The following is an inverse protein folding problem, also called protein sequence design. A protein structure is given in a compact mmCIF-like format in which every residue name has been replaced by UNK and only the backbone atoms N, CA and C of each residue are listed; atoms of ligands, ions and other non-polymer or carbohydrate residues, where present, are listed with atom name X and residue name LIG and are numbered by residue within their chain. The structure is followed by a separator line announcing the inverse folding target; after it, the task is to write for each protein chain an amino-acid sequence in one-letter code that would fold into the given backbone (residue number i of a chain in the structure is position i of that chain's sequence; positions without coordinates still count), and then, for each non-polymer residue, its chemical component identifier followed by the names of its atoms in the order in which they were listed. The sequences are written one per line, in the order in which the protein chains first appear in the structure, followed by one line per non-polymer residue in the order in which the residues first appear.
data_IF_020885020289
#
_entry.id   IF_020885020289
#
_cell.length_a   1.000
_cell.length_b   1.000
_cell.length_c   1.000
_cell.angle_alpha   90.00
_cell.angle_beta   90.00
_cell.angle_gamma   90.00
#
_symmetry.space_group_name_H-M   'P 1'
#
loop_
_entity.id
_entity.type
_entity.pdbx_description
1 polymer ?
#
# COMPACT_ATOMS: atom_id res chain seq x y z
N UNK A 1 -5.83 12.19 -20.09
CA UNK A 1 -4.22 12.67 -19.40
C UNK A 1 -3.47 11.71 -20.15
N UNK A 2 -2.62 12.38 -20.88
CA UNK A 2 -1.33 11.91 -21.79
C UNK A 2 -0.03 11.44 -21.01
N UNK A 3 -0.60 10.33 -20.03
CA UNK A 3 0.18 9.65 -19.10
C UNK A 3 1.13 8.37 -19.65
N UNK A 4 2.33 8.52 -19.99
CA UNK A 4 2.59 7.34 -19.63
C UNK A 4 3.05 6.20 -18.47
N UNK A 5 2.98 5.36 -18.37
CA UNK A 5 2.83 4.09 -17.38
C UNK A 5 3.72 3.15 -17.15
N UNK A 6 5.10 3.45 -16.64
CA UNK A 6 5.82 2.16 -16.25
C UNK A 6 5.50 1.58 -15.19
N UNK A 7 5.07 -0.12 -15.21
CA UNK A 7 4.60 -0.52 -14.34
C UNK A 7 5.82 -1.61 -14.06
N UNK A 8 6.25 -1.90 -12.87
CA UNK A 8 6.93 -2.71 -12.10
C UNK A 8 6.03 -3.70 -12.04
N UNK A 9 7.23 -5.00 -12.36
CA UNK A 9 6.24 -6.62 -12.05
C UNK A 9 7.25 -7.56 -11.66
N UNK A 10 6.90 -8.09 -10.59
CA UNK A 10 8.01 -9.25 -10.24
C UNK A 10 7.39 -10.60 -11.42
N UNK A 11 6.30 -10.60 -12.08
CA UNK A 11 6.29 -11.43 -13.03
C UNK A 11 5.05 -11.12 -14.28
N UNK A 12 5.86 -11.34 -15.32
CA UNK A 12 4.80 -10.50 -16.27
C UNK A 12 3.61 -11.48 -16.71
N UNK A 13 3.64 -12.80 -16.53
CA UNK A 13 2.56 -13.88 -16.58
C UNK A 13 1.62 -13.55 -15.70
N UNK A 14 2.08 -13.14 -14.09
CA UNK A 14 0.39 -12.58 -13.37
C UNK A 14 -0.07 -11.51 -13.70
N UNK A 15 0.98 -10.63 -14.45
CA UNK A 15 0.69 -9.22 -14.99
C UNK A 15 -0.12 -9.37 -16.32
N UNK A 16 0.09 -10.04 -16.85
CA UNK A 16 -0.85 -10.43 -17.82
C UNK A 16 -2.35 -10.95 -17.67
N UNK A 17 -2.33 -11.82 -16.97
CA UNK A 17 -3.76 -12.55 -16.49
C UNK A 17 -4.31 -11.16 -15.68
N UNK A 18 -3.97 -10.60 -14.60
CA UNK A 18 -4.90 -9.06 -14.18
C UNK A 18 -4.51 -8.20 -14.87
N UNK A 19 -4.38 -7.66 -15.88
CA UNK A 19 -4.10 -6.36 -16.70
C UNK A 19 -4.80 -6.79 -17.96
N UNK A 20 -4.85 -7.79 -18.37
CA UNK A 20 -5.57 -8.58 -19.39
C UNK A 20 -5.15 -7.14 -21.11
N UNK A 21 -6.50 -7.28 -21.54
CA UNK A 21 -7.17 -5.94 -22.07
C UNK A 21 -5.86 -4.74 -21.85
N UNK A 22 -5.50 -4.13 -20.91
CA UNK A 22 -4.73 -2.89 -20.73
C UNK A 22 -3.55 -2.89 -21.57
N UNK A 23 -2.79 -4.07 -21.85
CA UNK A 23 -1.03 -4.44 -22.40
C UNK A 23 -1.59 -3.95 -23.29
N UNK A 24 -2.37 -4.23 -24.36
CA UNK A 24 -2.14 -3.47 -25.73
C UNK A 24 -2.23 -1.90 -25.65
N UNK A 25 -2.06 -1.44 -24.76
CA UNK A 25 -2.47 -0.07 -24.35
C UNK A 25 -0.79 0.64 -24.52
N UNK A 26 -0.65 1.41 -25.59
CA UNK A 26 0.57 1.79 -26.21
C UNK A 26 1.27 3.03 -24.86
N UNK A 27 0.80 3.18 -23.82
CA UNK A 27 0.65 4.48 -22.79
C UNK A 27 1.79 3.42 -21.52
N UNK A 28 1.36 1.91 -21.74
CA UNK A 28 1.62 1.22 -20.49
C UNK A 28 3.13 0.51 -20.96
N UNK A 29 3.93 0.72 -20.04
CA UNK A 29 5.10 -0.30 -20.37
C UNK A 29 5.46 -0.99 -18.92
N UNK A 30 5.51 -2.53 -19.25
CA UNK A 30 6.00 -3.33 -17.67
C UNK A 30 7.82 -3.74 -17.90
N UNK A 31 8.24 -3.40 -16.54
CA UNK A 31 9.47 -3.47 -16.40
C UNK A 31 9.37 -4.88 -15.43
N UNK A 32 10.13 -5.53 -15.29
CA UNK A 32 10.72 -6.26 -14.23
C UNK A 32 12.41 -6.78 -13.59
N UNK A 33 12.70 -7.13 -12.93
CA UNK A 33 13.61 -7.09 -12.32
C UNK A 33 13.76 -6.81 -10.19
N UNK A 34 14.76 -6.33 -10.24
CA UNK A 34 14.87 -6.16 -8.71
C UNK A 34 14.92 -4.74 -8.89
N UNK A 35 13.73 -4.36 -7.65
CA UNK A 35 13.23 -3.14 -6.82
C UNK A 35 14.76 -1.55 -7.46
N UNK A 36 16.14 -2.83 -6.53
CA UNK A 36 17.17 -1.75 -6.35
C UNK A 36 17.61 -1.69 -7.91
N UNK A 37 17.42 -2.20 -8.72
CA UNK A 37 18.27 -2.46 -10.14
C UNK A 37 17.04 -1.45 -11.21
N UNK A 38 15.97 -0.92 -10.78
CA UNK A 38 15.23 0.03 -11.62
C UNK A 38 16.03 1.45 -11.85
N UNK A 39 16.10 1.52 -13.14
CA UNK A 39 16.59 2.97 -13.34
C UNK A 39 16.04 3.75 -15.14
N UNK A 40 14.68 4.03 -14.68
CA UNK A 40 13.61 4.45 -15.58
C UNK A 40 13.40 5.79 -15.89
N UNK A 41 13.44 6.56 -16.73
CA UNK A 41 12.78 8.11 -16.28
C UNK A 41 11.35 7.89 -15.98
N UNK A 42 11.17 8.67 -14.95
CA UNK A 42 10.36 9.23 -14.25
C UNK A 42 9.84 10.28 -13.84
N UNK A 43 8.71 11.01 -13.80
CA UNK A 43 8.11 12.27 -12.95
C UNK A 43 7.99 12.21 -11.50
N UNK A 44 6.51 11.14 -11.85
CA UNK A 44 6.49 10.43 -10.53
C UNK A 44 6.41 9.11 -10.01
N UNK A 45 6.13 8.77 -8.88
CA UNK A 45 6.60 7.41 -7.88
C UNK A 45 5.20 7.05 -7.36
N UNK A 46 4.45 5.70 -7.81
CA UNK A 46 3.71 5.26 -6.74
C UNK A 46 3.94 3.92 -6.26
N UNK A 47 4.28 4.13 -5.11
CA UNK A 47 4.83 2.91 -4.25
C UNK A 47 3.81 2.05 -3.43
N UNK A 48 3.69 0.82 -4.19
CA UNK A 48 2.86 0.24 -3.43
C UNK A 48 3.02 -1.19 -3.39
N UNK A 49 4.73 -1.44 -3.71
CA UNK A 49 5.01 -2.83 -3.52
C UNK A 49 5.53 -3.74 -2.29
N UNK A 50 4.45 -4.18 -1.89
CA UNK A 50 4.56 -4.59 -0.30
C UNK A 50 3.66 -6.02 -0.21
N UNK A 51 4.15 -7.03 0.44
CA UNK A 51 2.86 -7.57 1.37
C UNK A 51 2.06 -7.51 1.49
N UNK A 52 0.95 -7.76 1.16
CA UNK A 52 -0.60 -7.56 2.10
C UNK A 52 -1.38 -8.40 3.02
N UNK A 53 -0.91 -9.64 2.56
CA UNK A 53 -1.66 -10.48 3.38
C UNK A 53 -0.96 -11.21 4.43
N UNK A 54 -2.20 -11.04 5.92
CA UNK A 54 -2.12 -10.86 6.74
C UNK A 54 -1.77 -12.24 6.97
N UNK A 55 -1.67 -13.73 6.64
CA UNK A 55 -0.86 -14.94 6.54
C UNK A 55 0.48 -14.81 6.52
N UNK A 56 0.99 -13.93 5.14
CA UNK A 56 2.16 -14.24 4.70
C UNK A 56 2.90 -13.27 5.89
N UNK A 57 2.40 -12.32 6.56
CA UNK A 57 3.58 -11.45 8.02
C UNK A 57 3.76 -12.50 8.67
N UNK A 58 2.68 -13.78 9.12
CA UNK A 58 2.89 -14.38 10.18
C UNK A 58 3.95 -15.65 9.73
N UNK A 59 3.67 -16.08 8.40
CA UNK A 59 4.73 -17.67 8.22
C UNK A 59 6.23 -16.88 7.17
N UNK A 60 5.76 -15.50 6.74
CA UNK A 60 7.40 -14.84 6.19
C UNK A 60 7.81 -13.15 6.90
N UNK A 61 7.76 -13.60 7.96
CA UNK A 61 8.07 -11.86 8.59
C UNK A 61 8.97 -11.10 8.44
N UNK A 62 10.48 -11.99 8.28
CA UNK A 62 11.96 -11.32 7.88
C UNK A 62 11.44 -10.67 6.36
N UNK A 63 10.81 -11.52 5.61
CA UNK A 63 10.63 -11.37 3.87
C UNK A 63 10.02 -10.19 3.96
N UNK A 64 9.12 -9.68 4.69
CA UNK A 64 7.57 -8.72 5.11
C UNK A 64 8.42 -7.89 5.22
N UNK A 65 9.52 -8.01 6.41
CA UNK A 65 10.63 -6.71 6.63
C UNK A 65 11.47 -5.78 5.62
N UNK A 66 12.09 -6.81 4.83
CA UNK A 66 13.30 -6.76 3.86
C UNK A 66 12.09 -6.04 2.77
N UNK A 67 11.07 -6.70 1.86
CA UNK A 67 10.40 -6.36 1.10
C UNK A 67 10.28 -4.88 1.01
N UNK A 68 9.52 -4.49 2.64
CA UNK A 68 8.83 -3.49 2.59
C UNK A 68 10.14 -1.93 2.41
N UNK A 69 11.10 -2.34 3.37
CA UNK A 69 11.97 -1.80 3.44
C UNK A 69 12.97 -1.31 2.35
N UNK A 70 13.43 -1.93 1.78
CA UNK A 70 14.36 -2.10 0.49
C UNK A 70 13.59 -1.16 -0.30
N UNK A 71 12.35 -2.22 -0.68
CA UNK A 71 11.64 -1.53 -1.54
C UNK A 71 11.12 0.03 -1.70
N UNK A 72 11.08 0.26 -0.39
CA UNK A 72 10.81 2.09 -0.21
C UNK A 72 12.30 2.23 -0.56
N UNK A 73 13.10 2.20 0.31
CA UNK A 73 14.74 2.63 -0.40
C UNK A 73 14.88 2.94 -1.08
N UNK A 74 14.76 1.48 -2.69
CA UNK A 74 15.23 1.73 -3.69
C UNK A 74 14.30 3.13 -4.61
N UNK A 75 12.92 2.84 -4.04
CA UNK A 75 12.00 3.92 -4.72
C UNK A 75 12.25 5.40 -4.46
N UNK A 76 12.52 5.34 -3.56
CA UNK A 76 13.01 6.82 -2.77
C UNK A 76 14.64 7.48 -3.55
N UNK A 77 15.55 6.23 -3.55
CA UNK A 77 16.53 6.58 -4.35
C UNK A 77 16.42 6.69 -5.71
N UNK A 78 15.41 6.35 -6.36
CA UNK A 78 15.27 6.39 -7.51
C UNK A 78 14.44 7.72 -7.66
N UNK A 79 13.44 8.14 -6.75
CA UNK A 79 13.20 9.34 -6.81
C UNK A 79 14.15 10.66 -6.62
N UNK A 80 15.38 10.27 -5.37
CA UNK A 80 16.23 11.17 -5.65
C UNK A 80 17.51 11.60 -6.95
N UNK A 81 17.67 10.45 -7.52
CA UNK A 81 18.58 10.21 -8.67
C UNK A 81 17.63 10.90 -10.05
N UNK A 82 16.21 10.80 -9.90
CA UNK A 82 15.59 11.00 -11.54
C UNK A 82 15.05 12.57 -10.48
N UNK A 83 15.11 13.50 -10.17
CA UNK A 83 14.69 14.56 -9.16
C UNK A 83 13.43 14.48 -9.66
N UNK A 84 12.09 13.63 -9.20
CA UNK A 84 10.97 13.18 -9.45
C UNK A 84 9.95 14.34 -8.79
N UNK A 85 9.05 14.86 -9.65
CA UNK A 85 8.25 15.72 -9.14
C UNK A 85 7.18 15.31 -7.75
N UNK A 86 7.11 13.87 -7.59
CA UNK A 86 6.29 13.56 -6.36
C UNK A 86 6.77 11.86 -6.06
N UNK A 87 7.23 11.36 -5.07
CA UNK A 87 6.95 9.96 -4.77
C UNK A 87 5.67 9.85 -4.00
N UNK A 88 4.41 9.09 -4.12
CA UNK A 88 3.33 8.79 -3.24
C UNK A 88 3.72 7.63 -2.54
N UNK A 89 3.99 7.04 -1.50
CA UNK A 89 4.41 5.84 -0.51
C UNK A 89 2.89 5.45 -0.35
N UNK A 90 1.92 4.32 -0.48
CA UNK A 90 1.14 3.35 0.47
C UNK A 90 1.48 2.78 1.53
N UNK A 91 1.00 3.41 2.57
CA UNK A 91 1.33 2.93 3.97
C UNK A 91 -0.14 2.39 4.19
N UNK A 92 -0.45 2.14 5.28
CA UNK A 92 -1.71 1.77 5.60
C UNK A 92 -2.36 1.93 7.15
N UNK A 93 -3.38 1.62 7.63
CA UNK A 93 -3.85 2.19 8.78
C UNK A 93 -3.48 1.31 9.78
N UNK A 94 -2.66 -0.35 9.67
CA UNK A 94 -2.47 -0.98 10.30
C UNK A 94 -1.11 -0.58 11.11
N UNK A 95 -0.32 0.76 10.77
CA UNK A 95 0.48 1.34 11.36
C UNK A 95 -0.17 2.18 12.56
N UNK A 96 -0.91 2.65 12.47
CA UNK A 96 -1.59 3.16 13.90
C UNK A 96 -1.82 2.12 15.07
N UNK A 97 -1.84 0.91 14.87
CA UNK A 97 -1.61 0.32 15.78
C UNK A 97 -3.32 0.05 16.40
N UNK A 98 -3.02 -0.57 18.12
CA UNK A 98 -4.55 -0.40 18.78
C UNK A 98 -4.62 1.01 19.96
N UNK A 99 -5.44 1.79 19.23
CA UNK A 99 -5.94 2.89 20.55
C UNK A 99 -5.57 2.62 21.69
N UNK A 100 -5.22 3.73 22.49
CA UNK A 100 -5.17 3.60 23.65
C UNK A 100 -6.44 3.47 24.70
N UNK A 101 -7.21 4.57 23.87
CA UNK A 101 -8.80 4.50 24.64
C UNK A 101 -9.96 3.74 23.33
N UNK A 102 -10.75 2.93 24.12
CA UNK A 102 -11.36 2.78 23.31
C UNK A 102 -12.56 3.46 22.68
N UNK A 103 -12.32 3.71 20.85
CA UNK A 103 -13.45 4.53 20.64
C UNK A 103 -12.66 6.06 19.99
N UNK A 104 -11.23 5.38 20.53
CA UNK A 104 -10.67 7.24 19.81
C UNK A 104 -10.68 6.51 18.39
N UNK A 105 -10.77 8.08 18.15
CA UNK A 105 -10.50 8.26 16.60
C UNK A 105 -9.18 8.52 16.05
N UNK A 106 -8.40 7.96 15.16
CA UNK A 106 -7.01 8.34 14.71
C UNK A 106 -6.80 9.20 14.13
N UNK A 107 -6.04 10.14 14.07
CA UNK A 107 -5.80 11.43 13.50
C UNK A 107 -4.38 10.87 12.81
N UNK A 108 -4.04 12.14 11.95
CA UNK A 108 -2.71 11.81 11.48
C UNK A 108 -1.41 11.62 12.48
N UNK A 109 -1.33 12.56 13.08
CA UNK A 109 -0.66 13.18 14.36
C UNK A 109 -0.67 11.95 15.84
N UNK A 110 -1.57 10.87 15.78
CA UNK A 110 -1.41 10.09 16.92
C UNK A 110 -1.82 8.67 16.46
N UNK A 111 -0.79 7.94 17.41
CA UNK A 111 0.01 6.54 17.36
C UNK A 111 -0.47 5.69 18.43
N UNK A 112 -1.60 4.41 18.16
CA UNK A 112 -1.56 3.62 19.44
C UNK A 112 -0.50 2.65 19.64
N UNK A 113 -0.57 1.65 20.01
CA UNK A 113 -0.11 0.86 20.85
C UNK A 113 0.48 -0.03 19.70
N UNK A 114 1.41 -0.76 19.25
CA UNK A 114 1.81 -2.57 18.47
C UNK A 114 3.19 -2.61 19.64
N UNK A 115 2.86 -4.45 19.72
CA UNK A 115 3.64 -4.95 20.22
C UNK A 115 4.68 -5.75 19.31
N UNK A 116 5.58 -4.80 19.50
CA UNK A 116 6.58 -5.66 18.16
C UNK A 116 7.52 -6.70 18.72
N UNK A 117 6.86 -7.38 19.66
CA UNK A 117 7.67 -8.55 19.44
C UNK A 117 6.57 -9.42 19.26
N UNK A 118 5.36 -9.43 19.06
CA UNK A 118 4.11 -10.44 18.18
C UNK A 118 4.59 -10.07 16.63
N UNK A 119 5.19 -11.34 16.03
CA UNK A 119 5.57 -11.34 14.77
C UNK A 119 4.59 -11.04 13.89
N UNK A 120 3.31 -10.79 14.32
CA UNK A 120 2.20 -10.46 13.27
C UNK A 120 2.49 -8.34 13.00
N UNK A 121 3.32 -7.92 14.16
CA UNK A 121 3.53 -6.52 13.59
C UNK A 121 4.92 -6.21 13.14
N UNK A 122 5.19 -7.52 12.35
CA UNK A 122 6.22 -7.37 11.07
C UNK A 122 5.87 -6.45 9.96
N UNK A 123 4.45 -6.79 9.55
CA UNK A 123 4.08 -5.71 8.78
C UNK A 123 3.51 -4.24 9.01
N UNK A 124 3.47 -4.06 9.99
CA UNK A 124 3.07 -2.84 10.77
C UNK A 124 4.05 -1.61 11.65
N UNK A 125 5.03 -2.47 11.89
CA UNK A 125 6.39 -1.52 12.19
C UNK A 125 6.91 -1.54 10.84
N UNK A 126 6.82 -2.51 9.87
CA UNK A 126 7.74 -2.28 8.22
C UNK A 126 6.93 -0.92 7.96
N UNK A 127 5.88 -0.33 8.22
CA UNK A 127 4.99 0.93 7.36
C UNK A 127 5.17 1.81 8.34
N UNK A 128 5.18 2.04 9.34
CA UNK A 128 6.00 2.88 10.56
C UNK A 128 7.46 3.47 10.03
N UNK A 129 8.59 2.28 9.82
CA UNK A 129 9.49 2.82 9.40
C UNK A 129 9.56 3.33 8.16
N UNK A 130 8.45 2.59 7.18
CA UNK A 130 9.17 3.33 6.14
C UNK A 130 8.51 5.09 5.69
N UNK A 131 7.81 5.30 6.65
CA UNK A 131 6.66 6.52 6.90
C UNK A 131 8.32 7.62 6.84
N UNK A 132 8.41 6.82 8.35
CA UNK A 132 9.68 7.40 8.85
C UNK A 132 11.09 7.91 7.51
N UNK A 133 11.44 6.64 6.61
CA UNK A 133 12.06 7.07 5.21
C UNK A 133 11.84 8.35 4.86
N UNK A 134 10.41 8.05 4.57
CA UNK A 134 9.83 8.78 3.13
C UNK A 134 10.51 10.74 4.13
N UNK A 135 9.64 10.11 5.56
CA UNK A 135 9.79 11.90 5.94
C UNK A 135 11.74 12.18 5.88
N UNK A 136 12.47 11.13 6.28
CA UNK A 136 13.99 11.50 6.54
C UNK A 136 14.65 12.04 5.07
N UNK A 137 13.82 11.34 4.16
CA UNK A 137 14.22 11.23 2.32
C UNK A 137 14.22 12.82 2.17
N UNK A 138 12.43 13.31 2.76
CA UNK A 138 12.29 14.52 2.60
C UNK A 138 12.65 15.82 3.06
N UNK A 139 13.62 15.33 4.14
CA UNK A 139 14.05 16.28 5.10
C UNK A 139 15.60 16.27 4.61
N UNK A 140 16.45 15.52 4.55
CA UNK A 140 17.90 15.20 4.10
C UNK A 140 18.40 15.28 2.59
N UNK A 141 17.05 15.04 1.29
CA UNK A 141 17.87 14.61 0.24
C UNK A 141 16.82 15.85 -0.73
N UNK A 142 16.35 16.30 0.37
CA UNK A 142 14.53 17.07 -0.92
C UNK A 142 13.83 16.49 -1.63
N UNK A 143 13.67 15.18 -1.49
CA UNK A 143 12.71 13.91 -2.25
C UNK A 143 11.49 14.16 -1.86
N UNK A 144 10.25 14.77 -2.58
CA UNK A 144 8.93 15.12 -2.58
C UNK A 144 8.15 14.19 -2.32
N UNK A 145 8.55 13.10 -1.19
CA UNK A 145 7.57 11.81 -0.52
C UNK A 145 6.53 12.42 0.40
N UNK A 146 5.41 11.75 -0.42
CA UNK A 146 3.76 11.99 0.56
C UNK A 146 3.71 10.38 0.75
N UNK A 147 2.39 10.25 1.97
CA UNK A 147 2.48 9.53 2.59
C UNK A 147 0.79 9.04 2.47
N UNK A 148 0.46 8.02 2.36
CA UNK A 148 -0.83 7.52 2.00
C UNK A 148 -1.26 6.75 2.44
N UNK A 149 -2.11 6.73 3.66
CA UNK A 149 -2.32 5.71 4.86
C UNK A 149 -3.91 5.06 4.42
N UNK A 150 -4.02 3.80 3.62
CA UNK A 150 -5.10 3.62 3.25
C UNK A 150 -5.56 2.87 4.62
N UNK A 151 -7.09 2.61 4.56
CA UNK A 151 -7.89 2.20 5.11
C UNK A 151 -7.98 0.58 4.27
N UNK A 152 -9.24 -0.31 4.93
CA UNK A 152 -9.15 -1.36 4.36
C UNK A 152 -9.77 -1.52 2.56
N UNK A 153 -9.34 -1.50 1.46
CA UNK A 153 -9.67 -0.67 -0.06
C UNK A 153 -10.31 -2.09 -0.13
N UNK A 154 -11.17 -2.13 -0.28
CA UNK A 154 -11.71 -3.13 -1.93
C UNK A 154 -12.89 -2.92 -3.11
N UNK A 155 -13.19 -3.38 -3.85
CA UNK A 155 -13.91 -3.17 -5.19
C UNK A 155 -13.34 -3.74 -6.00
N UNK A 156 -13.85 -3.76 -7.55
CA UNK A 156 -13.52 -4.72 -8.56
C UNK A 156 -11.43 -4.90 -8.71
N UNK A 157 -11.48 -6.02 -9.17
CA UNK A 157 -10.21 -5.72 -9.06
C UNK A 157 -9.55 -6.84 -7.44
N UNK A 158 -10.36 -7.21 -6.54
CA UNK A 158 -10.15 -7.89 -5.68
C UNK A 158 -9.80 -9.50 -5.91
N UNK A 159 -9.17 -10.34 -6.00
CA UNK A 159 -8.89 -11.29 -6.32
C UNK A 159 -10.16 -12.08 -5.59
N UNK A 160 -10.53 -13.68 -6.35
CA UNK A 160 -11.98 -14.40 -5.63
C UNK A 160 -11.28 -15.67 -4.58
N UNK A 161 -9.44 -15.04 -4.70
CA UNK A 161 -8.88 -16.06 -3.34
C UNK A 161 -8.96 -15.37 -2.41
N UNK A 162 -9.18 -13.93 -2.02
CA UNK A 162 -9.11 -13.07 -0.87
C UNK A 162 -10.05 -13.95 0.01
N UNK A 163 -9.19 -13.76 1.43
CA UNK A 163 -10.01 -14.26 2.68
C UNK A 163 -10.09 -13.10 3.40
N UNK A 164 -9.98 -11.67 3.37
CA UNK A 164 -10.53 -10.79 4.08
C UNK A 164 -12.39 -11.03 4.06
N UNK A 165 -12.91 -10.24 5.48
CA UNK A 165 -14.02 -10.56 5.76
C UNK A 165 -15.07 -10.27 4.64
N UNK A 166 -15.10 -8.60 4.40
CA UNK A 166 -15.80 -8.14 3.31
C UNK A 166 -15.69 -9.58 2.00
N UNK A 167 -14.72 -9.97 1.89
CA UNK A 167 -15.06 -10.95 0.45
C UNK A 167 -15.73 -12.40 0.88
N UNK A 168 -15.30 -12.52 2.29
CA UNK A 168 -16.03 -14.01 2.26
C UNK A 168 -17.61 -13.73 2.91
N UNK A 169 -18.23 -12.53 2.96
CA UNK A 169 -19.67 -12.02 2.85
C UNK A 169 -20.29 -11.64 1.49
N UNK A 170 -19.08 -11.31 0.78
CA UNK A 170 -19.74 -11.46 -0.70
C UNK A 170 -19.98 -12.50 -1.17
N UNK A 171 -18.99 -13.28 -1.20
CA UNK A 171 -18.96 -14.87 -1.83
C UNK A 171 -20.00 -15.68 -1.19
N UNK A 172 -20.21 -15.58 0.27
CA UNK A 172 -21.82 -16.27 0.91
C UNK A 172 -23.01 -15.31 0.31
N UNK A 173 -22.89 -14.01 -0.09
CA UNK A 173 -24.32 -13.30 -0.50
C UNK A 173 -24.17 -14.02 -1.77
N UNK A 174 -23.68 -14.03 -2.63
CA UNK A 174 -23.85 -14.55 -4.07
C UNK A 174 -23.96 -15.72 -4.50
N UNK A 175 -23.43 -16.85 -3.49
CA UNK A 175 -23.97 -18.10 -3.86
C UNK A 175 -24.95 -18.23 -2.97
N UNK A 176 -25.92 -17.79 -2.07
CA UNK A 176 -26.91 -17.61 -1.73
C UNK A 176 -26.79 -18.50 -0.27
N UNK A 177 -25.77 -18.42 0.31
CA UNK A 177 -25.59 -19.16 1.40
C UNK A 177 -25.47 -18.21 2.67
N UNK A 178 -25.37 -18.52 4.13
CA UNK A 178 -25.91 -17.71 4.88
C UNK A 178 -24.05 -17.24 5.41
N UNK A 179 -24.02 -16.15 5.87
CA UNK A 179 -22.81 -14.85 6.05
C UNK A 179 -22.68 -15.48 7.69
N UNK A 180 -21.71 -16.68 7.87
CA UNK A 180 -21.33 -17.05 9.25
C UNK A 180 -19.86 -16.17 9.82
N UNK A 181 -20.59 -15.46 10.91
CA UNK A 181 -19.36 -14.86 11.97
C UNK A 181 -18.97 -15.69 12.68
N UNK A 182 -17.31 -15.65 12.58
CA UNK A 182 -16.53 -16.44 13.33
C UNK A 182 -15.94 -15.59 14.59
N UNK A 183 -16.56 -14.65 15.21
CA UNK A 183 -16.31 -13.71 16.32
C UNK A 183 -17.44 -13.64 16.78
N UNK A 184 -17.63 -12.24 17.96
CA UNK A 184 -19.28 -11.94 18.25
C UNK A 184 -19.52 -10.84 17.02
N UNK A 185 -18.86 -10.30 16.46
CA UNK A 185 -19.48 -9.68 15.40
C UNK A 185 -18.87 -7.94 15.86
N UNK A 186 -18.35 -7.52 16.87
CA UNK A 186 -18.10 -6.11 17.74
C UNK A 186 -16.98 -5.82 17.08
N UNK A 187 -16.43 -6.30 16.55
CA UNK A 187 -14.94 -5.31 15.28
C UNK A 187 -15.36 -4.24 14.53
N UNK A 188 -15.41 -3.16 14.50
CA UNK A 188 -14.93 -1.78 13.93
C UNK A 188 -13.92 -1.54 12.65
N UNK A 189 -14.30 -1.46 11.62
CA UNK A 189 -13.01 -1.12 10.64
C UNK A 189 -13.84 -0.27 9.44
N UNK A 190 -12.18 0.55 9.43
CA UNK A 190 -12.58 1.59 8.29
C UNK A 190 -12.65 1.24 6.73
N UNK A 191 -13.79 1.40 5.54
CA UNK A 191 -13.38 0.47 4.60
C UNK A 191 -13.17 1.45 3.62
N UNK A 192 -12.36 1.61 2.16
CA UNK A 192 -12.72 2.87 1.39
C UNK A 192 -13.25 2.12 0.07
N UNK A 193 -13.50 2.43 -0.67
CA UNK A 193 -14.06 2.09 -1.91
C UNK A 193 -12.96 2.35 -2.93
N UNK A 194 -12.89 1.71 -3.74
CA UNK A 194 -11.20 1.41 -4.77
C UNK A 194 -11.48 2.98 -5.60
N UNK A 195 -12.63 3.64 -5.66
CA UNK A 195 -11.89 4.75 -7.10
C UNK A 195 -11.90 5.61 -5.62
N UNK A 196 -12.67 6.23 -4.71
CA UNK A 196 -12.49 7.09 -3.94
C UNK A 196 -10.84 7.01 -3.32
N UNK A 197 -9.94 5.20 -3.05
CA UNK A 197 -9.09 5.48 -2.86
C UNK A 197 -7.66 6.06 -3.96
N UNK A 198 -7.86 5.36 -5.06
CA UNK A 198 -7.37 5.80 -6.37
C UNK A 198 -7.89 7.44 -6.60
N UNK A 199 -8.86 8.43 -6.20
CA UNK A 199 -9.12 9.69 -6.60
C UNK A 199 -8.32 10.51 -5.38
N UNK A 200 -7.91 10.06 -4.12
CA UNK A 200 -7.30 10.39 -2.99
C UNK A 200 -5.72 10.21 -3.39
N UNK A 201 -5.23 8.90 -4.02
CA UNK A 201 -3.75 8.69 -4.31
C UNK A 201 -3.37 10.09 -5.56
N UNK A 202 -4.57 10.09 -6.48
CA UNK A 202 -4.14 11.17 -7.40
C UNK A 202 -4.38 12.54 -7.10
N UNK A 203 -5.01 12.93 -5.62
CA UNK A 203 -5.08 14.10 -5.60
C UNK A 203 -3.21 14.13 -4.28
N UNK A 204 -3.10 13.37 -3.77
CA UNK A 204 -1.89 13.34 -3.03
C UNK A 204 -0.85 13.36 -4.08
N UNK A 205 -1.01 12.90 -5.53
CA UNK A 205 -0.13 13.02 -6.47
C UNK A 205 0.59 13.96 -7.02
N UNK A 206 -0.80 14.97 -7.07
CA UNK A 206 -0.96 15.99 -7.59
C UNK A 206 -0.64 17.57 -6.60
N UNK A 207 -1.05 17.11 -5.56
CA UNK A 207 -1.16 18.32 -4.35
C UNK A 207 -0.48 17.98 -2.91
N UNK A 208 -0.26 16.71 -2.65
CA UNK A 208 0.22 16.00 -1.41
C UNK A 208 1.51 16.97 -1.09
N UNK A 209 1.68 17.57 0.58
CA UNK A 209 2.48 18.55 0.99
C UNK A 209 3.75 17.19 1.47
N UNK A 210 4.71 17.37 1.18
CA UNK A 210 6.21 16.69 0.95
C UNK A 210 5.93 16.52 2.11
N UNK A 211 6.68 15.16 3.02
CA UNK A 211 6.46 14.67 4.18
C UNK A 211 5.44 14.60 4.87
N UNK A 212 4.13 14.98 4.42
CA UNK A 212 2.93 14.69 5.42
C UNK A 212 2.73 13.04 5.33
N UNK A 213 1.47 13.34 6.00
CA UNK A 213 0.91 11.79 5.76
C UNK A 213 -0.80 12.01 5.65
N UNK A 214 -1.29 11.45 4.95
CA UNK A 214 -3.03 11.43 5.06
C UNK A 214 -3.47 10.32 5.34
N UNK A 215 -4.47 10.48 5.60
CA UNK A 215 -5.97 9.33 5.93
C UNK A 215 -7.09 8.88 4.49
#
# INVERSE_FOLDING_TARGET
LDLKVIGHVRSHEKAKTILGEYLDNKSLTLVDGSLESIDVPCDYILHGAAPTQSKFFVEHPVETIRTSIYGTEAMLELGRRKKVKKVVYLSSMEQYGVPYESGQVMTEDRLGYLDHLNVRSSYSESKRLCECYCKSYVVEYGVPAVIARLAQTFGPGVPVSDNRVFMQFTKSALKHENIVLHTKGDSMSNYCYITDALTGILALMKAGEAGEAYN
#
